data_IF_584904351770
#
_entry.id   IF_584904351770
#
_cell.length_a   1.000
_cell.length_b   1.000
_cell.length_c   1.000
_cell.angle_alpha   90.00
_cell.angle_beta   90.00
_cell.angle_gamma   90.00
#
_symmetry.space_group_name_H-M   'P 1'
#
loop_
_entity.id
_entity.type
_entity.pdbx_description
1 polymer ?
#
# COMPACT_ATOMS: atom_id res chain seq x y z
N UNK A 1 -10.62 -13.08 5.21
CA UNK A 1 -9.88 -12.35 4.20
C UNK A 1 -9.90 -10.97 3.49
N UNK A 2 -10.14 -9.60 3.54
CA UNK A 2 -10.22 -8.36 2.71
C UNK A 2 -8.77 -8.48 2.10
N UNK A 3 -9.03 -7.61 0.80
CA UNK A 3 -7.63 -7.23 0.24
C UNK A 3 -8.23 -5.90 -0.10
N UNK A 4 -6.86 -5.28 0.73
CA UNK A 4 -6.87 -4.05 0.38
C UNK A 4 -5.71 -3.27 -0.36
N UNK A 5 -6.12 -2.43 -1.90
CA UNK A 5 -5.45 -1.98 -2.79
C UNK A 5 -4.30 -1.22 -1.94
N UNK A 6 -2.66 -1.09 -2.79
CA UNK A 6 -1.22 -0.46 -2.90
C UNK A 6 -1.38 0.29 -3.48
N UNK A 7 -1.72 1.85 -3.69
CA UNK A 7 -1.59 2.51 -4.48
C UNK A 7 -0.21 3.54 -4.28
N UNK A 8 -0.26 4.17 -5.32
CA UNK A 8 0.17 5.41 -5.52
C UNK A 8 -0.28 6.94 -5.60
N UNK A 9 0.00 7.93 -4.55
CA UNK A 9 -1.11 8.75 -4.69
C UNK A 9 -0.03 9.92 -4.72
N UNK A 10 -0.28 11.42 -5.18
CA UNK A 10 0.50 12.90 -5.47
C UNK A 10 0.11 13.18 -3.85
N UNK A 11 0.86 13.21 -3.06
CA UNK A 11 0.48 14.58 -1.86
C UNK A 11 1.34 15.68 -1.91
N UNK A 12 1.18 16.72 -2.16
CA UNK A 12 1.67 18.10 -2.37
C UNK A 12 3.24 18.52 -2.88
N UNK A 13 2.80 17.95 -4.67
CA UNK A 13 3.79 17.65 -5.48
C UNK A 13 4.87 16.50 -5.43
N UNK A 14 4.71 15.14 -4.41
CA UNK A 14 5.34 14.13 -3.96
C UNK A 14 4.48 12.98 -3.82
N UNK A 15 5.16 11.96 -4.95
CA UNK A 15 4.31 10.43 -5.27
C UNK A 15 4.81 10.13 -3.63
N UNK A 16 3.73 9.20 -3.10
CA UNK A 16 3.94 8.23 -1.92
C UNK A 16 2.74 7.09 -1.77
N UNK A 17 3.42 6.05 -0.87
CA UNK A 17 2.39 4.98 -1.06
C UNK A 17 1.04 4.79 -0.01
N UNK A 18 -0.07 4.77 -0.22
CA UNK A 18 -1.05 4.65 0.26
C UNK A 18 -1.60 3.00 0.22
N UNK A 19 -2.68 2.78 1.07
CA UNK A 19 -3.56 1.41 1.10
C UNK A 19 -4.93 2.05 0.94
N UNK A 20 -5.53 2.06 -0.31
CA UNK A 20 -7.28 2.37 -0.13
C UNK A 20 -7.82 1.74 1.11
N UNK A 21 -8.86 1.98 1.81
CA UNK A 21 -9.76 1.57 2.73
C UNK A 21 -8.38 1.00 3.34
N UNK A 22 -7.55 1.77 4.25
CA UNK A 22 -6.81 1.65 5.37
C UNK A 22 -7.93 1.89 6.86
N UNK A 23 -8.62 2.95 6.85
CA UNK A 23 -9.56 3.29 8.17
C UNK A 23 -9.97 2.00 8.27
N UNK A 24 -10.31 1.41 7.26
CA UNK A 24 -11.28 -0.33 7.71
C UNK A 24 -9.89 -1.45 8.22
N UNK A 25 -8.91 -1.11 7.80
CA UNK A 25 -7.56 -2.34 8.26
C UNK A 25 -7.58 -1.71 10.05
N UNK A 26 -7.45 -2.77 11.17
CA UNK A 26 -6.97 -2.24 12.24
C UNK A 26 -6.33 -2.69 12.54
N UNK A 27 -4.89 -2.95 11.48
CA UNK A 27 -3.68 -3.55 11.24
C UNK A 27 -2.82 -2.46 10.96
N UNK A 28 -1.10 -2.71 12.16
CA UNK A 28 -0.34 -1.89 11.18
C UNK A 28 0.51 -2.02 10.14
N UNK A 29 0.60 -0.76 9.31
CA UNK A 29 0.87 -0.68 7.90
C UNK A 29 2.12 -0.38 7.79
N UNK A 30 2.61 0.28 9.13
CA UNK A 30 3.91 0.49 8.74
C UNK A 30 5.17 0.04 8.07
N UNK A 31 4.98 -0.71 8.34
CA UNK A 31 5.62 -2.34 7.80
C UNK A 31 5.78 -2.52 5.87
N UNK A 32 4.77 -2.84 5.83
CA UNK A 32 4.18 -2.96 4.53
C UNK A 32 4.47 -1.44 3.98
N UNK A 33 4.32 -0.62 4.38
CA UNK A 33 4.84 0.51 3.68
C UNK A 33 6.20 0.77 3.55
N UNK A 34 6.68 0.63 4.50
CA UNK A 34 8.18 0.44 4.29
C UNK A 34 9.00 -0.49 3.23
N UNK A 35 8.69 -1.22 3.32
CA UNK A 35 8.45 -2.24 2.50
C UNK A 35 8.68 -1.71 0.98
N UNK A 36 7.47 -1.40 0.91
CA UNK A 36 6.93 -0.90 -0.54
C UNK A 36 7.88 0.55 -1.12
N UNK A 37 8.49 1.30 -0.10
CA UNK A 37 9.43 2.28 -0.52
C UNK A 37 10.76 1.58 -0.92
N UNK A 38 11.27 0.51 -0.06
CA UNK A 38 12.19 -0.39 -0.64
C UNK A 38 12.58 -0.74 -1.57
N UNK A 39 10.81 -1.54 -2.31
CA UNK A 39 10.67 -2.63 -3.72
C UNK A 39 10.46 -1.60 -4.76
N UNK A 40 9.39 -0.91 -4.50
CA UNK A 40 8.48 -0.02 -5.79
C UNK A 40 9.70 1.53 -5.88
N UNK A 41 10.04 1.73 -6.52
CA UNK A 41 10.32 3.42 -7.32
C UNK A 41 9.00 4.05 -7.30
N UNK A 42 8.66 4.80 -5.94
CA UNK A 42 7.05 5.60 -6.42
C UNK A 42 7.24 6.53 -7.03
N UNK A 43 8.57 7.40 -7.22
CA UNK A 43 7.98 8.29 -7.74
C UNK A 43 8.43 8.24 -9.31
N UNK A 44 8.56 7.40 -9.82
CA UNK A 44 8.30 6.91 -11.34
C UNK A 44 6.89 6.43 -11.34
N UNK A 45 5.78 6.12 -10.34
CA UNK A 45 4.78 5.59 -10.37
C UNK A 45 3.77 7.13 -11.08
N UNK A 46 2.70 6.43 -11.58
CA UNK A 46 1.26 7.72 -11.89
C UNK A 46 0.84 7.99 -10.29
N UNK A 47 -0.16 8.81 -10.03
CA UNK A 47 -1.38 8.91 -9.55
C UNK A 47 -2.20 7.61 -9.91
N UNK A 48 -2.83 7.42 -8.56
CA UNK A 48 -3.70 6.20 -8.77
C UNK A 48 -3.00 4.68 -9.36
N UNK A 49 -2.05 4.88 -9.51
CA UNK A 49 -1.56 3.45 -9.94
C UNK A 49 -0.94 2.61 -9.00
N UNK A 50 -1.70 1.25 -8.99
CA UNK A 50 -1.97 0.53 -7.70
C UNK A 50 -0.65 -0.68 -8.39
N UNK A 51 0.43 -0.58 -6.61
CA UNK A 51 1.95 -1.05 -6.80
C UNK A 51 1.56 -2.54 -6.50
N UNK A 52 0.44 -2.55 -5.53
CA UNK A 52 0.21 -4.08 -5.03
C UNK A 52 -1.10 -4.33 -4.28
N UNK A 53 -1.30 -5.25 -3.14
CA UNK A 53 -2.77 -5.82 -2.47
C UNK A 53 -1.89 -6.11 -1.16
N UNK A 54 -2.15 -5.71 0.01
CA UNK A 54 -2.63 -5.99 1.39
C UNK A 54 -3.84 -7.37 1.56
N UNK A 55 -3.23 -8.42 1.67
CA UNK A 55 -4.66 -9.41 2.36
C UNK A 55 -4.42 -9.14 3.92
N UNK A 56 -5.80 -9.02 4.50
CA UNK A 56 -5.54 -9.00 5.94
C UNK A 56 -6.61 -9.36 6.49
N UNK A 57 -6.85 -9.90 7.87
CA UNK A 57 -7.64 -10.75 8.28
C UNK A 57 -8.37 -9.66 9.43
N UNK A 58 -9.01 -9.16 10.13
CA UNK A 58 -9.43 -8.27 10.81
C UNK A 58 -8.00 -7.76 11.24
N UNK A 59 -7.34 -7.20 12.50
CA UNK A 59 -6.39 -6.76 13.25
C UNK A 59 -5.08 -7.34 12.56
N UNK A 60 -5.01 -8.85 12.09
CA UNK A 60 -3.24 -9.26 11.06
C UNK A 60 -3.20 -9.39 10.11
N UNK A 61 -2.36 -8.76 9.09
CA UNK A 61 -1.31 -8.99 7.74
C UNK A 61 -1.26 -9.92 7.64
N UNK A 62 -2.12 -10.65 6.34
CA UNK A 62 -1.89 -12.56 6.36
C UNK A 62 -0.94 -12.20 5.36
N UNK A 63 -0.53 -11.35 4.35
CA UNK A 63 0.12 -11.41 2.97
C UNK A 63 0.59 -9.76 2.81
N UNK A 64 1.16 -9.54 1.70
CA UNK A 64 1.31 -8.09 0.87
C UNK A 64 1.73 -9.14 -0.59
N UNK A 65 1.13 -8.72 -0.95
CA UNK A 65 1.37 -8.71 -3.21
C UNK A 65 1.70 -7.52 -3.52
N UNK A 66 3.27 -7.62 -3.64
CA UNK A 66 3.47 -6.27 -4.60
C UNK A 66 2.83 -6.78 -6.48
N UNK A 67 2.22 -6.23 -6.84
CA UNK A 67 2.52 -6.10 -8.49
C UNK A 67 3.74 -5.60 -9.64
N UNK A 68 4.45 -5.29 -9.07
CA UNK A 68 5.71 -4.67 -9.65
C UNK A 68 6.78 -4.99 -8.48
#
# INVERSE_FOLDING_TARGET
>A
MAEYPIVVRELGGKMRLGVEEADALEADLRDVVTEGYQRIDVQECADGEQVGVVVASGDNIETVRWAR
#
